data_IF_201827076338
#
_entry.id   IF_201827076338
#
_cell.length_a   1.000
_cell.length_b   1.000
_cell.length_c   1.000
_cell.angle_alpha   90.00
_cell.angle_beta   90.00
_cell.angle_gamma   90.00
#
_symmetry.space_group_name_H-M   'P 1'
#
loop_
_entity.id
_entity.type
_entity.pdbx_description
1 polymer ?
#
# COMPACT_ATOMS: atom_id res chain seq x y z
N UNK A 1 -26.55 -63.99 -1.57
CA UNK A 1 -26.22 -62.89 -0.88
C UNK A 1 -25.33 -61.97 -1.66
N UNK A 2 -26.04 -60.71 -2.51
CA UNK A 2 -24.64 -59.87 -2.96
C UNK A 2 -24.47 -58.94 -1.80
N UNK A 3 -23.32 -58.08 -1.98
CA UNK A 3 -23.00 -57.09 -1.33
C UNK A 3 -23.22 -55.45 -1.96
N UNK A 4 -23.65 -55.04 -0.93
CA UNK A 4 -24.82 -53.66 -1.57
C UNK A 4 -23.83 -52.57 -2.01
N UNK A 5 -23.43 -52.08 -3.71
CA UNK A 5 -22.94 -50.76 -3.31
C UNK A 5 -23.15 -49.80 -3.24
N UNK A 6 -22.64 -48.84 -2.64
CA UNK A 6 -23.23 -47.71 -1.82
C UNK A 6 -23.10 -46.48 -3.46
N UNK A 7 -23.91 -45.90 -3.95
CA UNK A 7 -23.76 -44.78 -4.79
C UNK A 7 -22.75 -43.77 -4.64
N UNK A 8 -21.88 -43.75 -5.69
CA UNK A 8 -20.98 -42.21 -5.44
C UNK A 8 -21.76 -41.10 -6.26
N UNK A 9 -21.25 -39.96 -5.30
CA UNK A 9 -21.88 -38.72 -5.44
C UNK A 9 -20.86 -37.81 -6.38
N UNK A 10 -22.00 -37.24 -7.49
CA UNK A 10 -21.37 -37.15 -8.45
C UNK A 10 -21.10 -35.30 -8.35
N UNK A 11 -19.73 -34.91 -8.52
CA UNK A 11 -19.36 -33.56 -8.33
C UNK A 11 -20.23 -32.63 -9.53
N UNK A 12 -21.00 -31.56 -9.18
CA UNK A 12 -21.06 -30.58 -9.99
C UNK A 12 -20.19 -29.20 -9.78
N UNK A 13 -19.53 -29.26 -11.20
CA UNK A 13 -18.67 -28.26 -10.77
C UNK A 13 -19.18 -26.89 -10.23
N UNK A 14 -18.04 -25.74 -9.74
CA UNK A 14 -19.63 -24.84 -8.82
C UNK A 14 -18.94 -23.49 -9.22
N UNK A 15 -20.38 -23.17 -9.78
CA UNK A 15 -20.42 -21.65 -10.50
C UNK A 15 -20.10 -20.39 -9.48
N UNK A 16 -19.15 -19.88 -10.27
CA UNK A 16 -18.85 -18.15 -8.95
C UNK A 16 -20.38 -17.87 -8.63
N UNK A 17 -21.07 -17.57 -7.46
CA UNK A 17 -21.79 -17.10 -7.21
C UNK A 17 -22.11 -15.60 -7.07
N UNK A 18 -23.57 -15.04 -7.95
CA UNK A 18 -24.02 -13.84 -7.96
C UNK A 18 -23.29 -13.07 -6.94
N UNK A 19 -22.84 -13.20 -5.63
CA UNK A 19 -22.22 -12.39 -4.83
C UNK A 19 -20.56 -11.80 -5.05
N UNK A 20 -19.84 -12.95 -5.66
CA UNK A 20 -18.55 -12.01 -6.11
C UNK A 20 -18.71 -10.98 -7.33
N UNK A 21 -19.63 -11.57 -8.49
CA UNK A 21 -20.16 -10.56 -9.36
C UNK A 21 -20.62 -8.89 -8.64
N UNK A 22 -21.12 -8.73 -7.89
CA UNK A 22 -21.51 -7.96 -7.13
C UNK A 22 -20.83 -7.04 -6.20
N UNK A 23 -19.83 -7.84 -5.66
CA UNK A 23 -18.73 -6.98 -5.02
C UNK A 23 -17.47 -6.77 -6.22
N UNK A 24 -17.14 -7.62 -7.09
CA UNK A 24 -16.35 -7.05 -8.00
C UNK A 24 -16.97 -5.37 -8.50
N UNK A 25 -18.26 -5.64 -8.88
CA UNK A 25 -18.69 -4.49 -9.31
C UNK A 25 -19.18 -3.50 -8.67
N UNK A 26 -19.06 -3.80 -6.98
CA UNK A 26 -19.49 -2.53 -6.03
C UNK A 26 -17.41 -2.22 -5.94
N UNK A 27 -16.56 -2.93 -6.08
CA UNK A 27 -15.01 -2.86 -5.97
C UNK A 27 -14.83 -1.34 -7.39
N UNK A 28 -15.23 -1.96 -8.58
CA UNK A 28 -15.22 -1.36 -9.85
C UNK A 28 -16.07 0.28 -9.43
N UNK A 29 -16.17 0.57 -8.98
CA UNK A 29 -17.77 1.22 -8.89
C UNK A 29 -17.21 2.47 -8.31
N UNK A 30 -16.28 1.60 -6.50
CA UNK A 30 -15.80 2.65 -5.82
C UNK A 30 -14.05 3.37 -6.33
N UNK A 31 -13.36 2.17 -7.00
CA UNK A 31 -12.31 2.46 -7.54
C UNK A 31 -12.66 3.75 -8.70
N UNK A 32 -13.99 3.50 -9.35
CA UNK A 32 -14.06 4.59 -10.73
C UNK A 32 -14.71 5.85 -10.30
N UNK A 33 -14.65 6.23 -8.81
CA UNK A 33 -15.25 8.00 -8.75
C UNK A 33 -14.50 7.79 -6.84
N UNK A 34 -13.90 9.26 -7.10
CA UNK A 34 -13.31 9.84 -6.15
C UNK A 34 -13.51 10.95 -5.75
N UNK A 35 -14.07 10.91 -4.34
CA UNK A 35 -14.30 12.50 -4.25
C UNK A 35 -13.68 13.35 -3.00
N UNK A 36 -13.15 14.76 -3.29
CA UNK A 36 -12.05 15.55 -2.22
C UNK A 36 -13.34 16.21 -2.16
N UNK A 37 -13.58 16.35 -0.44
CA UNK A 37 -13.59 17.44 0.32
C UNK A 37 -13.27 19.38 -0.66
N UNK A 38 -13.93 20.12 0.39
CA UNK A 38 -13.51 21.36 -0.44
C UNK A 38 -12.20 21.60 0.20
N UNK A 39 -11.17 22.12 -0.67
CA UNK A 39 -9.84 22.71 -0.45
C UNK A 39 -9.53 23.78 0.60
N UNK A 40 -8.91 24.15 1.08
CA UNK A 40 -8.78 25.17 2.29
C UNK A 40 -8.03 26.26 0.85
N UNK A 41 -8.61 27.53 1.55
CA UNK A 41 -7.64 28.66 0.74
C UNK A 41 -6.70 29.02 0.69
N UNK A 42 -5.55 29.36 -0.21
CA UNK A 42 -4.32 29.31 -0.09
C UNK A 42 -3.80 30.41 0.63
N UNK A 43 -2.78 29.72 1.47
CA UNK A 43 -2.22 30.87 2.24
C UNK A 43 -1.29 31.89 1.83
N UNK A 44 -0.60 31.78 0.19
CA UNK A 44 0.40 32.59 -0.25
C UNK A 44 -0.31 32.47 -1.66
N UNK A 45 -1.38 33.62 -2.43
CA UNK A 45 -1.50 33.52 -3.21
C UNK A 45 -0.34 34.12 -4.19
N UNK A 46 0.28 33.95 -5.06
CA UNK A 46 1.19 34.08 -6.12
C UNK A 46 1.71 33.36 -6.84
N UNK A 47 2.26 33.04 -8.03
CA UNK A 47 3.46 32.09 -8.37
C UNK A 47 2.57 31.18 -9.58
N UNK A 48 3.17 29.91 -9.70
CA UNK A 48 2.27 29.05 -10.14
C UNK A 48 1.27 28.50 -9.24
N UNK A 49 0.26 27.76 -10.40
CA UNK A 49 -0.93 27.39 -9.23
C UNK A 49 -0.78 25.69 -9.19
N UNK A 50 0.11 25.05 -9.69
CA UNK A 50 0.51 24.13 -9.63
C UNK A 50 1.79 23.88 -9.85
N UNK A 51 2.69 22.95 -8.40
CA UNK A 51 3.81 22.46 -8.40
C UNK A 51 4.37 21.55 -9.30
N UNK A 52 3.58 20.33 -9.74
CA UNK A 52 4.19 19.64 -10.47
C UNK A 52 4.28 19.89 -12.18
N UNK A 53 4.86 19.11 -12.74
CA UNK A 53 5.21 19.76 -14.20
C UNK A 53 3.69 18.98 -14.85
N UNK A 54 2.98 18.16 -14.45
CA UNK A 54 1.94 17.77 -14.57
C UNK A 54 0.21 17.83 -14.41
N UNK A 55 0.27 19.13 -13.03
CA UNK A 55 -0.42 20.09 -12.25
C UNK A 55 -0.22 21.28 -13.40
N UNK A 56 0.81 21.45 -13.90
CA UNK A 56 1.52 22.54 -14.69
C UNK A 56 0.39 22.23 -16.03
N UNK A 57 1.12 21.21 -16.84
CA UNK A 57 0.47 21.01 -18.12
C UNK A 57 -1.18 20.85 -17.63
N UNK A 58 -1.60 20.35 -16.80
CA UNK A 58 -3.39 20.70 -16.66
C UNK A 58 -3.58 21.84 -16.86
N UNK A 59 -3.16 23.36 -16.09
CA UNK A 59 -3.45 24.42 -16.14
C UNK A 59 -3.21 25.12 -17.71
N UNK A 60 -2.17 24.95 -18.02
CA UNK A 60 -1.69 24.96 -19.34
C UNK A 60 -3.11 24.56 -20.44
N UNK A 61 -3.32 23.34 -20.48
CA UNK A 61 -4.30 23.13 -21.54
C UNK A 61 -5.92 23.60 -21.57
N UNK A 62 -6.00 24.51 -19.92
CA UNK A 62 -7.12 25.14 -19.90
C UNK A 62 -6.60 26.34 -20.15
N UNK A 63 -5.57 27.25 -19.98
CA UNK A 63 -5.64 28.71 -20.42
C UNK A 63 -5.07 28.84 -21.54
N UNK A 64 -4.54 27.94 -22.35
CA UNK A 64 -4.26 28.13 -23.74
C UNK A 64 -5.84 28.09 -24.58
N UNK A 65 -6.65 27.62 -23.87
CA UNK A 65 -8.31 27.28 -24.78
C UNK A 65 -8.56 28.70 -24.02
N UNK A 66 -8.42 29.86 -23.45
CA UNK A 66 -9.07 30.81 -22.59
C UNK A 66 -8.51 32.43 -23.31
N UNK A 67 -9.55 32.64 -23.95
CA UNK A 67 -8.84 33.93 -25.09
C UNK A 67 -9.33 34.96 -24.47
N UNK A 68 -9.79 35.21 -22.90
CA UNK A 68 -9.78 36.07 -21.76
C UNK A 68 -9.10 36.21 -20.66
N UNK A 69 -8.01 36.91 -20.33
CA UNK A 69 -7.20 36.78 -19.56
C UNK A 69 -7.72 36.65 -18.07
N UNK A 70 -8.73 38.25 -18.30
CA UNK A 70 -9.66 38.61 -17.24
C UNK A 70 -10.44 37.85 -16.39
N UNK A 71 -11.05 36.50 -17.16
CA UNK A 71 -11.63 35.53 -17.05
C UNK A 71 -10.81 34.41 -15.96
N UNK A 72 -9.79 34.24 -16.26
CA UNK A 72 -8.80 33.31 -15.48
C UNK A 72 -8.35 33.91 -14.69
N UNK A 73 -7.88 35.38 -14.30
CA UNK A 73 -7.57 36.12 -13.02
C UNK A 73 -8.77 35.84 -12.08
N UNK A 74 -9.92 35.82 -12.37
CA UNK A 74 -11.19 35.90 -11.55
C UNK A 74 -11.20 34.19 -11.13
N UNK A 75 -11.22 33.39 -12.04
CA UNK A 75 -11.52 32.27 -12.03
C UNK A 75 -9.92 31.14 -10.15
N UNK A 76 -9.30 32.15 -11.45
CA UNK A 76 -8.13 31.72 -10.07
C UNK A 76 -8.15 32.17 -8.58
N UNK A 77 -8.62 33.79 -8.55
CA UNK A 77 -8.92 34.01 -7.53
C UNK A 77 -10.03 33.30 -6.55
N UNK A 78 -11.13 33.08 -7.48
CA UNK A 78 -12.18 32.28 -6.51
C UNK A 78 -11.52 30.82 -6.34
N UNK A 79 -10.71 29.96 -7.01
CA UNK A 79 -9.60 28.88 -6.56
C UNK A 79 -9.01 28.99 -4.75
N UNK A 80 -8.32 30.31 -5.07
CA UNK A 80 -7.57 30.66 -4.03
C UNK A 80 -8.16 30.76 -2.79
N UNK A 81 -9.59 31.60 -2.66
CA UNK A 81 -10.48 31.46 -2.07
C UNK A 81 -11.46 30.59 -1.09
N UNK A 82 -11.32 29.29 -2.20
CA UNK A 82 -11.72 28.22 -1.49
C UNK A 82 -13.36 28.38 -2.02
N UNK A 83 -13.70 29.04 -2.99
CA UNK A 83 -14.90 29.24 -3.38
C UNK A 83 -15.24 27.80 -4.18
N UNK A 84 -14.73 26.55 -4.06
CA UNK A 84 -15.74 25.86 -4.81
C UNK A 84 -15.16 24.41 -3.46
N UNK A 85 -16.47 23.66 -3.74
CA UNK A 85 -16.68 23.01 -2.87
C UNK A 85 -16.24 21.52 -3.14
N UNK A 86 -16.89 20.89 -2.30
CA UNK A 86 -16.44 19.40 -2.58
C UNK A 86 -17.11 19.10 -4.58
N UNK A 87 -15.21 18.12 -4.80
CA UNK A 87 -14.40 17.95 -6.10
C UNK A 87 -15.21 16.46 -6.12
N UNK A 88 -16.06 15.85 -7.26
CA UNK A 88 -15.77 14.56 -7.48
C UNK A 88 -15.55 14.32 -8.64
N UNK A 89 -14.57 13.29 -9.28
CA UNK A 89 -13.69 13.02 -10.12
C UNK A 89 -14.31 11.29 -10.67
N UNK A 90 -14.92 11.28 -11.69
CA UNK A 90 -15.23 10.22 -12.28
C UNK A 90 -14.04 10.23 -13.69
N UNK A 91 -14.43 8.79 -14.35
CA UNK A 91 -13.65 8.93 -15.87
C UNK A 91 -14.32 9.96 -16.77
N UNK A 92 -13.31 10.00 -17.13
CA UNK A 92 -13.86 11.71 -18.03
C UNK A 92 -14.55 12.81 -17.54
N UNK A 93 -14.24 12.77 -16.29
CA UNK A 93 -14.81 13.90 -15.73
C UNK A 93 -14.77 14.45 -14.26
N UNK A 94 -14.76 15.76 -14.28
CA UNK A 94 -14.52 16.36 -13.08
C UNK A 94 -15.90 17.35 -12.53
N UNK A 95 -16.53 17.79 -11.92
CA UNK A 95 -17.59 17.86 -11.06
C UNK A 95 -17.61 18.44 -9.71
N UNK A 96 -17.95 20.32 -9.53
CA UNK A 96 -17.82 20.90 -8.27
C UNK A 96 -19.12 21.52 -8.09
N UNK A 97 -19.57 22.24 -7.10
CA UNK A 97 -20.32 23.49 -6.81
C UNK A 97 -19.30 24.40 -6.59
N UNK A 98 -19.91 25.72 -7.28
CA UNK A 98 -18.55 26.75 -7.44
C UNK A 98 -19.54 27.75 -6.76
N UNK A 99 -19.45 28.06 -5.60
CA UNK A 99 -20.31 29.42 -4.96
C UNK A 99 -19.74 30.53 -5.48
N UNK A 100 -20.61 32.06 -6.04
CA UNK A 100 -20.34 33.18 -6.79
C UNK A 100 -21.42 34.26 -6.12
N UNK A 101 -22.06 34.81 -7.03
CA UNK A 101 -23.21 36.30 -6.67
C UNK A 101 -24.42 35.71 -6.20
N UNK A 102 -24.81 34.42 -6.69
CA UNK A 102 -26.06 33.59 -6.41
C UNK A 102 -26.13 33.29 -5.25
N UNK A 103 -26.62 33.19 -4.02
CA UNK A 103 -26.77 32.70 -3.13
C UNK A 103 -26.75 31.02 -3.32
N UNK A 104 -27.61 30.35 -4.51
CA UNK A 104 -27.58 28.97 -5.28
C UNK A 104 -25.82 28.94 -6.04
N UNK A 105 -25.18 28.12 -5.30
CA UNK A 105 -23.73 27.89 -6.11
C UNK A 105 -23.94 27.23 -7.15
N UNK A 106 -23.18 27.49 -8.45
CA UNK A 106 -23.20 27.26 -9.89
C UNK A 106 -22.45 25.40 -9.78
N UNK A 107 -23.03 24.81 -11.16
CA UNK A 107 -22.17 23.36 -11.02
C UNK A 107 -21.12 23.50 -12.44
N UNK A 108 -20.15 23.55 -12.06
CA UNK A 108 -19.12 23.25 -13.09
C UNK A 108 -18.90 22.12 -13.03
N UNK A 109 -18.19 21.88 -14.50
CA UNK A 109 -17.74 20.79 -14.98
C UNK A 109 -16.91 20.73 -15.99
N UNK A 110 -16.00 19.84 -15.48
CA UNK A 110 -14.75 19.55 -16.70
C UNK A 110 -14.69 18.39 -17.18
N UNK A 111 -14.98 18.32 -18.95
CA UNK A 111 -14.61 16.58 -19.42
C UNK A 111 -13.67 16.98 -20.15
N UNK A 112 -12.60 15.58 -19.88
CA UNK A 112 -11.69 14.95 -20.92
C UNK A 112 -11.58 13.78 -20.82
N UNK A 113 -11.03 14.00 -22.61
CA UNK A 113 -11.21 12.36 -23.06
C UNK A 113 -10.92 11.10 -22.86
N UNK A 114 -11.06 9.75 -22.57
CA UNK A 114 -10.37 8.84 -22.06
C UNK A 114 -9.81 8.54 -23.00
N UNK A 115 -8.53 7.68 -22.72
CA UNK A 115 -7.86 7.05 -23.52
C UNK A 115 -8.52 5.88 -24.14
N UNK A 116 -7.93 5.05 -25.22
CA UNK A 116 -8.44 4.48 -25.60
C UNK A 116 -7.43 2.81 -25.12
N UNK A 117 -7.92 1.53 -24.97
CA UNK A 117 -7.32 0.87 -24.92
C UNK A 117 -6.59 0.42 -25.67
N UNK A 118 -5.86 0.87 -26.36
CA UNK A 118 -4.73 0.52 -27.33
C UNK A 118 -3.51 1.83 -26.94
N UNK A 119 -3.86 2.74 -26.41
CA UNK A 119 -2.96 3.23 -25.61
C UNK A 119 -2.87 2.89 -24.55
N UNK A 120 -3.89 2.79 -23.51
CA UNK A 120 -3.61 2.19 -22.09
C UNK A 120 -2.89 0.63 -22.63
N UNK A 121 -2.53 0.35 -23.41
CA UNK A 121 -1.56 -0.80 -23.34
C UNK A 121 -0.16 -0.66 -23.85
N UNK A 122 0.43 0.51 -24.32
CA UNK A 122 1.29 1.34 -24.53
C UNK A 122 1.46 1.58 -23.48
N UNK A 123 0.98 2.67 -22.56
CA UNK A 123 1.02 3.07 -21.13
C UNK A 123 1.55 2.05 -20.44
N UNK A 124 0.74 0.50 -20.21
CA UNK A 124 1.53 -0.37 -19.40
C UNK A 124 2.48 -1.24 -19.61
N UNK A 125 2.86 -1.33 -21.38
CA UNK A 125 3.73 -1.86 -21.74
C UNK A 125 5.39 -0.63 -21.23
N UNK A 126 4.98 0.64 -20.97
CA UNK A 126 6.67 1.09 -20.90
C UNK A 126 6.64 1.12 -19.55
N UNK A 127 5.22 1.21 -18.69
CA UNK A 127 5.23 1.00 -17.43
C UNK A 127 5.94 -0.03 -16.91
N UNK A 128 5.80 -1.59 -17.05
CA UNK A 128 6.07 -2.84 -17.08
C UNK A 128 7.46 -2.99 -17.61
N UNK A 129 7.73 -2.39 -18.72
CA UNK A 129 9.28 -2.69 -19.21
C UNK A 129 10.50 -2.06 -17.93
N UNK A 130 10.21 -1.57 -17.24
CA UNK A 130 11.47 -0.42 -16.41
C UNK A 130 10.45 -0.33 -14.77
N UNK A 131 11.58 -1.11 -14.01
CA UNK A 131 11.59 -1.33 -12.62
C UNK A 131 11.14 0.13 -12.21
N UNK A 132 11.89 0.79 -12.49
CA UNK A 132 11.86 2.07 -11.85
C UNK A 132 11.14 3.08 -12.43
N UNK A 133 10.10 3.21 -13.64
CA UNK A 133 8.71 3.26 -13.59
C UNK A 133 7.44 3.12 -12.81
N UNK A 134 7.45 2.05 -12.42
CA UNK A 134 7.00 1.63 -11.64
C UNK A 134 7.12 1.94 -10.42
N UNK A 135 8.09 2.23 -9.71
CA UNK A 135 8.58 2.70 -8.33
C UNK A 135 8.28 4.02 -8.40
N UNK A 136 8.63 5.20 -9.44
CA UNK A 136 7.92 6.69 -9.85
C UNK A 136 6.62 6.90 -9.65
N UNK A 137 5.63 5.65 -10.14
CA UNK A 137 4.10 5.81 -9.96
C UNK A 137 3.43 5.57 -9.00
N UNK A 138 4.66 4.89 -7.75
CA UNK A 138 4.13 4.27 -6.44
C UNK A 138 4.18 5.37 -5.79
N UNK A 139 5.60 6.09 -5.50
CA UNK A 139 6.21 7.56 -5.27
C UNK A 139 4.96 8.43 -5.40
N UNK A 140 3.99 8.43 -6.36
CA UNK A 140 2.77 9.50 -6.94
C UNK A 140 3.73 10.21 -7.90
N UNK A 141 4.73 9.97 -8.50
CA UNK A 141 5.47 10.83 -9.64
C UNK A 141 5.43 10.67 -10.92
N UNK A 142 4.76 11.28 -12.00
CA UNK A 142 4.62 10.90 -13.16
C UNK A 142 5.98 10.99 -14.01
N UNK A 143 6.33 10.29 -14.50
CA UNK A 143 7.51 10.45 -15.40
C UNK A 143 7.39 10.86 -16.54
N UNK A 144 7.97 11.84 -17.26
CA UNK A 144 7.61 12.13 -18.73
C UNK A 144 7.64 11.14 -20.01
N UNK A 145 8.15 9.86 -19.89
CA UNK A 145 8.22 8.71 -20.66
C UNK A 145 6.87 8.20 -20.88
N UNK A 146 6.33 7.99 -19.73
CA UNK A 146 5.04 7.57 -19.48
C UNK A 146 3.93 8.10 -20.02
N UNK A 147 3.88 9.49 -19.34
CA UNK A 147 2.94 10.42 -19.71
C UNK A 147 2.59 10.17 -21.31
N UNK A 148 4.37 10.72 -22.15
CA UNK A 148 4.21 10.33 -23.79
C UNK A 148 4.09 9.01 -24.38
N UNK A 149 4.06 8.06 -23.48
CA UNK A 149 3.61 6.62 -24.32
C UNK A 149 2.34 6.70 -24.69
N UNK A 150 1.19 7.38 -24.08
CA UNK A 150 -0.47 7.57 -24.00
C UNK A 150 -0.90 8.65 -24.27
N UNK A 151 -0.08 9.78 -24.69
CA UNK A 151 -0.67 11.51 -24.49
C UNK A 151 -1.67 11.27 -23.09
N UNK A 152 -1.25 11.29 -22.42
CA UNK A 152 -1.85 11.30 -20.70
C UNK A 152 -2.02 12.71 -20.38
N UNK A 153 -1.37 13.69 -20.78
CA UNK A 153 -2.08 15.05 -20.10
C UNK A 153 -2.88 15.67 -21.54
N UNK A 154 -3.83 16.64 -20.90
CA UNK A 154 -4.50 17.02 -21.76
C UNK A 154 -3.81 17.82 -22.84
N UNK A 155 -4.56 17.80 -23.92
CA UNK A 155 -4.22 19.01 -25.09
C UNK A 155 -5.21 19.77 -25.25
N UNK A 156 -5.29 21.36 -25.26
CA UNK A 156 -6.10 22.72 -25.52
C UNK A 156 -7.54 21.65 -26.48
N UNK A 157 -7.60 21.06 -26.91
CA UNK A 157 -8.68 20.52 -27.46
C UNK A 157 -9.47 19.14 -26.78
N UNK A 158 -8.71 19.11 -25.96
CA UNK A 158 -8.98 17.56 -24.81
C UNK A 158 -9.78 18.08 -23.83
N UNK A 159 -9.70 19.49 -22.96
CA UNK A 159 -10.31 19.95 -22.11
C UNK A 159 -11.29 20.51 -22.00
N UNK A 160 -12.32 20.49 -22.51
CA UNK A 160 -13.71 20.95 -22.25
C UNK A 160 -14.49 22.00 -20.56
N UNK A 161 -14.43 22.82 -20.47
CA UNK A 161 -15.33 23.27 -19.46
C UNK A 161 -16.70 23.84 -19.34
N UNK A 162 -17.78 23.03 -18.85
CA UNK A 162 -18.74 23.99 -18.65
C UNK A 162 -19.17 24.37 -17.50
N UNK A 163 -20.53 25.17 -17.10
CA UNK A 163 -21.05 25.92 -15.67
C UNK A 163 -22.87 26.18 -16.09
N UNK A 164 -23.46 25.95 -15.56
CA UNK A 164 -25.08 26.56 -15.11
C UNK A 164 -24.59 28.21 -15.31
N UNK A 165 -23.59 28.85 -14.88
CA UNK A 165 -23.73 29.96 -14.41
C UNK A 165 -23.96 30.99 -16.25
N UNK A 166 -24.74 32.24 -16.01
CA UNK A 166 -24.98 32.65 -16.99
C UNK A 166 -24.13 33.43 -18.18
N UNK A 167 -22.47 33.03 -17.57
CA UNK A 167 -21.58 33.48 -18.02
C UNK A 167 -21.20 32.76 -19.40
N UNK A 168 -21.47 33.15 -20.90
CA UNK A 168 -21.06 32.79 -22.25
C UNK A 168 -19.50 32.30 -22.50
N UNK A 169 -18.72 33.03 -21.39
CA UNK A 169 -17.30 32.48 -21.63
C UNK A 169 -16.56 31.28 -21.57
N UNK A 170 -15.88 31.05 -22.19
CA UNK A 170 -14.85 29.75 -22.51
C UNK A 170 -13.73 29.69 -21.62
N UNK A 171 -12.92 29.25 -21.06
CA UNK A 171 -14.26 28.67 -20.06
C UNK A 171 -14.20 30.09 -19.15
N UNK A 172 -15.90 29.92 -18.03
CA UNK A 172 -16.10 31.04 -17.60
C UNK A 172 -15.13 30.89 -15.85
N UNK A 173 -15.27 32.09 -15.28
CA UNK A 173 -14.35 31.68 -13.99
C UNK A 173 -14.73 30.77 -12.99
N UNK A 174 -15.92 30.07 -12.83
CA UNK A 174 -16.50 29.05 -12.01
C UNK A 174 -16.03 27.81 -12.46
N UNK A 175 -15.89 27.27 -13.89
CA UNK A 175 -14.93 26.34 -14.54
C UNK A 175 -13.62 26.57 -14.36
N UNK A 176 -13.39 27.70 -14.62
CA UNK A 176 -11.57 28.03 -14.10
C UNK A 176 -11.08 28.21 -12.75
N UNK A 177 -12.15 28.69 -11.98
CA UNK A 177 -12.02 28.20 -10.37
C UNK A 177 -12.00 26.63 -10.37
N UNK A 178 -12.71 25.67 -10.73
CA UNK A 178 -12.52 23.69 -10.75
C UNK A 178 -11.28 23.71 -11.19
N UNK A 179 -10.98 24.27 -12.47
CA UNK A 179 -9.93 23.79 -13.03
C UNK A 179 -8.39 24.01 -12.40
N UNK A 180 -7.91 25.17 -11.82
CA UNK A 180 -7.50 25.40 -10.91
C UNK A 180 -7.44 24.52 -9.10
N UNK A 181 -8.30 24.42 -9.22
CA UNK A 181 -8.21 23.57 -7.92
C UNK A 181 -8.39 21.75 -8.13
N UNK A 182 -8.15 21.34 -9.51
CA UNK A 182 -8.00 19.98 -9.84
C UNK A 182 -6.37 19.44 -10.02
N UNK A 183 -5.86 20.87 -10.21
CA UNK A 183 -4.14 20.95 -10.39
C UNK A 183 -4.17 20.56 -9.01
N UNK A 184 -4.39 21.40 -8.25
CA UNK A 184 -3.93 20.64 -6.96
C UNK A 184 -4.23 19.51 -6.25
N UNK A 185 -5.48 19.08 -6.48
CA UNK A 185 -5.72 17.37 -6.34
C UNK A 185 -4.55 16.47 -6.89
N UNK A 186 -4.37 16.99 -8.49
CA UNK A 186 -3.34 16.31 -9.20
C UNK A 186 -1.85 16.24 -8.66
N UNK A 187 -1.59 17.89 -7.88
CA UNK A 187 -0.20 17.71 -7.52
C UNK A 187 -0.42 16.81 -6.44
N UNK A 188 -1.16 16.63 -5.81
CA UNK A 188 -0.76 15.52 -4.14
C UNK A 188 -0.98 14.09 -4.65
N UNK A 189 -2.06 14.14 -5.76
CA UNK A 189 -2.00 12.68 -6.46
C UNK A 189 -2.69 12.44 -7.94
N UNK A 190 -1.77 11.92 -8.90
CA UNK A 190 -1.92 11.75 -9.92
C UNK A 190 -2.40 10.99 -10.50
N UNK A 191 -3.35 9.84 -9.47
CA UNK A 191 -3.79 8.60 -9.78
C UNK A 191 -5.29 9.10 -10.51
N UNK A 192 -5.62 10.18 -9.81
CA UNK A 192 -6.75 11.29 -10.32
C UNK A 192 -6.73 11.62 -11.95
N UNK A 193 -5.38 11.74 -12.68
CA UNK A 193 -5.68 12.17 -14.04
C UNK A 193 -5.62 10.33 -14.14
N UNK A 194 -4.95 9.61 -13.89
CA UNK A 194 -5.46 8.43 -14.48
C UNK A 194 -6.41 7.48 -14.52
N UNK A 195 -7.50 8.27 -13.73
CA UNK A 195 -8.64 8.20 -12.73
C UNK A 195 -9.66 8.63 -14.44
N UNK A 196 -9.67 10.34 -14.59
CA UNK A 196 -9.84 10.79 -15.24
C UNK A 196 -9.75 10.27 -16.90
N UNK A 197 -8.46 9.46 -17.23
CA UNK A 197 -8.31 8.98 -18.41
C UNK A 197 -8.80 7.68 -18.50
N UNK A 198 -9.70 6.65 -17.74
CA UNK A 198 -11.02 5.98 -17.56
C UNK A 198 -10.31 4.71 -16.46
N UNK A 199 -9.00 4.31 -16.15
CA UNK A 199 -8.91 3.96 -15.22
C UNK A 199 -8.25 4.09 -13.98
N UNK A 200 -8.91 3.77 -12.78
CA UNK A 200 -9.39 3.12 -11.15
C UNK A 200 -7.67 3.23 -10.68
N UNK A 201 -7.49 3.34 -9.65
CA UNK A 201 -5.74 2.84 -9.05
C UNK A 201 -5.49 1.91 -8.94
N UNK A 202 -6.52 1.14 -8.51
CA UNK A 202 -6.77 -0.06 -8.01
C UNK A 202 -6.94 -1.50 -9.13
N UNK A 203 -7.27 -0.37 -10.39
CA UNK A 203 -7.19 -1.46 -11.52
C UNK A 203 -6.33 -1.25 -12.40
N UNK A 204 -5.42 -0.52 -12.17
CA UNK A 204 -4.26 0.42 -12.87
C UNK A 204 -3.16 -0.28 -12.33
N UNK A 205 -3.15 -0.27 -10.82
CA UNK A 205 -2.17 -0.83 -10.64
C UNK A 205 -1.86 -2.43 -10.48
N UNK A 206 -2.97 -3.11 -10.50
CA UNK A 206 -3.27 -4.76 -10.46
C UNK A 206 -2.95 -4.77 -12.39
N UNK A 207 -3.32 -3.89 -13.04
CA UNK A 207 -2.67 -4.48 -14.61
C UNK A 207 -1.12 -4.29 -14.89
N UNK A 208 -0.30 -3.02 -13.89
CA UNK A 208 0.61 -2.73 -13.78
C UNK A 208 1.73 -4.46 -13.00
N UNK A 209 1.12 -5.11 -12.12
CA UNK A 209 1.48 -6.02 -11.35
C UNK A 209 1.28 -7.55 -12.72
N UNK A 210 0.19 -7.60 -13.18
CA UNK A 210 0.28 -8.87 -13.76
C UNK A 210 1.18 -8.61 -15.01
N UNK A 211 1.91 -7.52 -15.53
CA UNK A 211 2.70 -7.12 -16.82
C UNK A 211 3.91 -7.35 -16.47
N UNK A 212 4.41 -6.51 -15.55
CA UNK A 212 5.28 -6.68 -14.80
C UNK A 212 6.17 -8.26 -14.76
N UNK A 213 5.16 -8.69 -13.65
CA UNK A 213 5.31 -10.66 -13.77
C UNK A 213 5.39 -11.37 -15.11
N UNK A 214 4.78 -11.11 -15.94
CA UNK A 214 5.02 -11.71 -17.57
C UNK A 214 6.50 -11.22 -18.17
N UNK A 215 6.44 -9.65 -17.96
CA UNK A 215 7.78 -9.54 -18.37
C UNK A 215 9.18 -10.08 -17.59
N UNK A 216 8.83 -10.48 -15.98
CA UNK A 216 10.33 -10.33 -15.61
C UNK A 216 10.54 -12.19 -16.04
N UNK A 217 9.30 -13.30 -15.98
CA UNK A 217 8.99 -14.49 -16.56
C UNK A 217 9.81 -14.42 -17.98
N UNK A 218 9.90 -13.43 -19.17
CA UNK A 218 9.87 -13.91 -20.02
C UNK A 218 11.47 -13.52 -20.29
N UNK A 219 11.89 -12.39 -19.67
CA UNK A 219 13.15 -12.21 -19.91
C UNK A 219 14.57 -13.03 -18.55
N UNK A 220 13.84 -14.04 -17.71
CA UNK A 220 14.34 -15.10 -16.89
C UNK A 220 13.99 -16.34 -18.25
N UNK A 221 13.31 -16.62 -19.17
CA UNK A 221 13.09 -17.49 -20.26
C UNK A 221 13.98 -17.36 -21.14
N UNK A 222 14.35 -15.90 -21.74
CA UNK A 222 15.34 -15.82 -22.52
C UNK A 222 17.40 -15.96 -21.77
N UNK A 223 16.82 -15.63 -20.51
CA UNK A 223 17.99 -16.25 -20.00
C UNK A 223 18.63 -17.13 -19.72
N UNK A 224 18.69 -18.59 -21.12
CA UNK A 224 18.93 -19.54 -21.07
C UNK A 224 19.91 -19.97 -20.35
N UNK A 225 19.24 -20.91 -19.27
CA UNK A 225 19.79 -21.47 -18.24
C UNK A 225 20.50 -22.84 -19.19
N UNK A 226 21.92 -22.95 -19.02
CA UNK A 226 22.82 -24.08 -19.71
C UNK A 226 21.99 -25.58 -19.73
N UNK A 227 21.70 -25.90 -21.11
CA UNK A 227 21.18 -27.48 -21.09
C UNK A 227 21.98 -27.92 -20.85
N UNK A 228 21.71 -28.61 -19.71
CA UNK A 228 22.63 -29.64 -18.79
C UNK A 228 22.50 -30.89 -19.76
N UNK A 229 23.18 -32.01 -19.99
CA UNK A 229 22.68 -32.97 -20.51
C UNK A 229 21.97 -33.52 -19.68
N UNK A 230 21.17 -34.22 -19.60
CA UNK A 230 19.69 -34.68 -19.03
C UNK A 230 20.38 -36.45 -18.99
N UNK A 231 20.70 -37.46 -17.94
CA UNK A 231 20.15 -38.64 -17.77
C UNK A 231 19.28 -38.94 -17.44
N UNK A 232 18.72 -39.93 -17.54
CA UNK A 232 17.50 -40.92 -16.85
C UNK A 232 17.89 -41.12 -15.85
N UNK A 233 17.01 -40.80 -14.89
CA UNK A 233 17.07 -41.18 -13.30
C UNK A 233 17.71 -42.62 -13.01
N UNK A 234 17.22 -43.42 -13.68
CA UNK A 234 17.58 -44.92 -13.59
C UNK A 234 18.58 -45.36 -13.77
N UNK A 235 19.27 -44.98 -15.24
CA UNK A 235 20.46 -44.98 -15.68
C UNK A 235 21.80 -44.08 -15.26
N UNK A 236 21.29 -43.04 -14.43
CA UNK A 236 22.14 -42.31 -13.74
C UNK A 236 22.79 -43.58 -11.72
N UNK A 237 21.62 -43.97 -11.51
CA UNK A 237 21.59 -45.15 -10.61
C UNK A 237 22.29 -46.10 -11.26
N UNK A 238 21.45 -46.80 -12.19
CA UNK A 238 22.29 -47.91 -12.28
C UNK A 238 23.84 -48.02 -12.05
N UNK A 239 24.28 -46.73 -12.82
CA UNK A 239 25.28 -46.16 -13.19
C UNK A 239 26.21 -46.55 -11.69
N UNK A 240 25.81 -45.54 -11.01
CA UNK A 240 26.28 -46.00 -9.56
C UNK A 240 26.37 -47.06 -8.18
N UNK A 241 25.50 -47.73 -9.02
CA UNK A 241 25.58 -49.22 -8.63
C UNK A 241 26.78 -50.31 -8.65
N UNK A 242 27.72 -50.09 -10.34
CA UNK A 242 28.89 -51.31 -10.47
C UNK A 242 29.84 -49.77 -10.26
N UNK A 243 29.72 -49.01 -10.06
CA UNK A 243 31.47 -48.25 -9.75
C UNK A 243 30.99 -46.83 -8.53
N UNK A 244 32.48 -46.47 -8.30
CA UNK A 244 32.86 -45.51 -7.30
C UNK A 244 31.57 -44.51 -7.93
N UNK A 245 31.20 -43.94 -6.53
CA UNK A 245 30.10 -42.57 -6.61
C UNK A 245 31.58 -41.59 -6.89
N UNK A 246 30.73 -40.74 -7.86
CA UNK A 246 31.58 -39.25 -8.46
C UNK A 246 31.74 -38.24 -6.85
N UNK A 247 32.55 -38.21 -6.58
CA UNK A 247 32.94 -37.10 -5.94
C UNK A 247 32.27 -36.08 -5.52
N UNK A 248 31.67 -35.26 -4.43
CA UNK A 248 30.67 -34.46 -3.83
C UNK A 248 31.01 -33.08 -4.57
N UNK A 249 30.01 -32.50 -5.73
CA UNK A 249 30.54 -31.17 -5.76
C UNK A 249 30.74 -30.24 -4.86
N UNK A 250 31.78 -29.41 -5.21
CA UNK A 250 32.45 -28.33 -4.22
C UNK A 250 31.85 -27.70 -3.46
N UNK A 251 31.54 -27.71 -2.60
CA UNK A 251 30.75 -26.93 -1.47
C UNK A 251 30.50 -25.51 -2.19
N UNK A 252 29.49 -25.16 -2.49
CA UNK A 252 28.91 -23.98 -2.86
C UNK A 252 29.34 -22.83 -1.95
N UNK A 253 29.57 -21.69 -2.64
CA UNK A 253 29.51 -20.43 -1.74
C UNK A 253 27.95 -20.42 -0.88
N UNK A 254 28.22 -19.80 -0.14
CA UNK A 254 27.20 -18.98 0.82
C UNK A 254 26.81 -17.82 -0.01
N UNK A 255 25.37 -17.80 -0.51
CA UNK A 255 25.02 -16.43 -1.40
C UNK A 255 25.15 -14.81 -0.54
N UNK A 256 25.71 -13.96 -0.48
CA UNK A 256 25.85 -12.89 0.44
C UNK A 256 24.05 -12.64 1.01
N UNK A 257 23.45 -12.59 0.46
CA UNK A 257 21.97 -12.55 0.94
C UNK A 257 20.49 -13.31 0.47
N UNK A 258 19.66 -13.59 0.94
CA UNK A 258 18.89 -14.51 0.45
C UNK A 258 18.07 -14.08 -0.74
N UNK A 259 18.37 -15.11 -1.93
CA UNK A 259 17.56 -15.23 -3.22
C UNK A 259 16.33 -14.36 -3.17
N UNK A 260 15.66 -13.77 -4.18
CA UNK A 260 14.07 -14.05 -4.49
C UNK A 260 13.70 -14.76 -5.32
N UNK A 261 12.40 -15.29 -5.03
CA UNK A 261 11.48 -16.08 -5.54
C UNK A 261 11.11 -15.62 -7.46
N UNK A 262 10.79 -16.32 -8.24
CA UNK A 262 10.49 -16.26 -9.40
C UNK A 262 9.44 -15.72 -9.21
N UNK A 263 8.70 -14.82 -10.41
CA UNK A 263 7.82 -14.13 -10.55
C UNK A 263 6.75 -15.31 -11.07
N UNK A 264 5.37 -15.85 -10.22
CA UNK A 264 4.26 -16.57 -10.47
C UNK A 264 3.57 -16.06 -11.42
N UNK A 265 3.25 -17.10 -12.55
CA UNK A 265 1.84 -16.46 -13.67
C UNK A 265 0.89 -17.00 -12.65
N UNK A 266 -0.27 -15.92 -12.98
CA UNK A 266 -1.66 -16.22 -12.17
C UNK A 266 -2.52 -16.97 -13.22
N UNK A 267 -2.54 -17.94 -11.78
CA UNK A 267 -3.94 -19.02 -13.01
C UNK A 267 -4.96 -19.59 -11.80
N UNK A 268 -5.97 -19.52 -12.45
CA UNK A 268 -7.25 -19.83 -12.16
C UNK A 268 -7.81 -20.45 -10.59
N UNK A 269 -6.96 -21.61 -10.32
CA UNK A 269 -7.15 -22.66 -9.53
C UNK A 269 -5.93 -22.22 -8.92
N UNK A 270 -4.69 -21.63 -9.12
CA UNK A 270 -3.15 -21.41 -8.31
C UNK A 270 -3.76 -20.40 -6.93
N UNK A 271 -2.87 -20.95 -6.06
CA UNK A 271 -3.08 -19.67 -4.94
C UNK A 271 -2.71 -18.41 -5.32
N UNK A 272 -2.64 -17.38 -4.45
CA UNK A 272 -2.40 -16.20 -5.08
C UNK A 272 -1.35 -15.72 -5.16
N UNK A 273 -0.54 -14.87 -6.22
CA UNK A 273 0.85 -15.36 -6.50
C UNK A 273 1.54 -14.22 -5.86
N UNK A 274 0.81 -13.22 -5.40
CA UNK A 274 1.28 -12.46 -4.12
C UNK A 274 1.16 -13.11 -3.13
N UNK A 275 0.58 -13.87 -2.19
CA UNK A 275 0.71 -14.89 -1.37
C UNK A 275 1.89 -15.63 -1.57
N UNK A 276 1.97 -16.09 -2.42
CA UNK A 276 2.98 -17.71 -2.96
C UNK A 276 4.28 -16.59 -2.98
N UNK A 277 4.48 -15.61 -3.74
CA UNK A 277 5.88 -14.85 -3.64
C UNK A 277 5.85 -14.10 -2.34
N UNK A 278 5.18 -13.75 -1.24
CA UNK A 278 5.50 -13.99 0.06
C UNK A 278 6.29 -15.02 1.10
N UNK A 279 5.48 -16.31 0.65
CA UNK A 279 5.92 -17.66 1.23
C UNK A 279 7.30 -17.81 0.72
N UNK A 280 7.25 -18.00 -0.53
CA UNK A 280 8.54 -18.12 -1.33
C UNK A 280 9.66 -17.35 -0.59
N UNK A 281 9.54 -16.02 -0.34
CA UNK A 281 10.43 -14.43 -0.24
C UNK A 281 10.66 -15.13 1.12
N UNK A 282 9.65 -15.10 2.36
CA UNK A 282 10.05 -16.19 3.69
C UNK A 282 10.65 -17.36 3.75
N UNK A 283 10.26 -18.10 2.74
CA UNK A 283 11.23 -19.71 2.72
C UNK A 283 12.75 -19.49 2.28
N UNK A 284 12.81 -18.11 1.36
CA UNK A 284 14.44 -18.15 1.01
C UNK A 284 14.98 -17.12 2.06
N UNK A 285 14.22 -16.46 3.01
CA UNK A 285 15.13 -15.88 3.82
C UNK A 285 15.55 -17.09 5.03
N UNK A 286 15.08 -17.94 5.34
CA UNK A 286 14.73 -19.06 6.52
C UNK A 286 15.65 -19.94 5.92
N UNK A 287 16.00 -20.29 4.69
CA UNK A 287 16.90 -21.31 4.24
C UNK A 287 18.45 -20.58 4.05
N UNK A 288 18.71 -18.95 3.95
CA UNK A 288 19.36 -18.46 3.96
C UNK A 288 19.93 -18.45 5.11
N UNK A 289 19.18 -18.32 6.60
CA UNK A 289 19.64 -17.98 7.84
C UNK A 289 20.59 -19.57 7.96
N UNK A 290 19.37 -20.82 7.57
CA UNK A 290 19.73 -21.79 8.14
C UNK A 290 21.30 -22.36 8.04
N UNK A 291 21.62 -21.62 6.25
CA UNK A 291 22.89 -22.03 5.75
C UNK A 291 23.80 -21.44 6.10
N UNK A 292 23.83 -20.38 6.66
CA UNK A 292 24.74 -18.90 7.32
C UNK A 292 24.85 -19.44 8.85
N UNK A 293 23.88 -19.57 9.68
CA UNK A 293 24.08 -19.33 10.83
C UNK A 293 24.19 -20.89 11.34
N UNK A 294 23.43 -21.79 10.64
CA UNK A 294 23.04 -23.01 11.16
C UNK A 294 21.48 -23.29 12.45
N UNK A 295 21.05 -22.15 12.70
CA UNK A 295 20.24 -21.69 13.14
C UNK A 295 18.93 -21.46 12.48
N UNK A 296 17.65 -22.30 12.90
CA UNK A 296 16.25 -21.72 12.77
C UNK A 296 15.66 -21.15 12.88
N UNK A 297 15.37 -19.38 12.40
CA UNK A 297 14.67 -18.66 13.36
C UNK A 297 13.35 -18.83 13.30
N UNK A 298 12.79 -19.63 13.04
CA UNK A 298 11.25 -19.81 12.92
C UNK A 298 10.99 -21.10 13.96
N UNK A 299 11.62 -22.27 14.23
CA UNK A 299 11.66 -22.65 15.09
C UNK A 299 11.51 -22.72 16.64
N UNK A 300 11.77 -21.43 17.01
CA UNK A 300 11.95 -21.43 18.45
C UNK A 300 10.32 -20.64 18.74
N UNK A 301 9.93 -20.04 17.16
CA UNK A 301 8.46 -19.17 17.88
C UNK A 301 7.29 -20.35 18.25
N UNK A 302 6.33 -20.11 18.42
CA UNK A 302 4.75 -20.27 19.17
C UNK A 302 4.13 -20.56 17.47
N UNK A 303 3.20 -21.20 17.05
CA UNK A 303 1.95 -21.02 16.29
C UNK A 303 1.73 -19.40 16.08
N UNK A 304 1.43 -18.89 17.43
CA UNK A 304 0.85 -17.57 16.91
C UNK A 304 2.43 -16.82 16.81
N UNK A 305 3.57 -16.25 17.65
CA UNK A 305 4.17 -15.94 17.25
C UNK A 305 4.57 -15.42 15.64
N UNK A 306 4.63 -17.09 15.58
CA UNK A 306 4.91 -16.90 13.50
C UNK A 306 3.92 -16.61 12.70
N UNK A 307 2.49 -16.62 13.27
CA UNK A 307 1.74 -15.86 12.99
C UNK A 307 1.55 -14.69 12.68
N UNK A 308 2.02 -13.45 13.90
CA UNK A 308 2.72 -12.64 14.09
C UNK A 308 3.35 -12.03 13.12
N UNK A 309 4.64 -12.65 12.73
CA UNK A 309 6.02 -12.46 12.15
C UNK A 309 5.14 -12.55 10.62
N UNK A 310 4.32 -13.45 10.51
CA UNK A 310 4.16 -13.90 8.87
C UNK A 310 3.51 -12.49 8.72
N UNK A 311 2.10 -11.86 9.62
CA UNK A 311 1.52 -11.07 9.27
C UNK A 311 2.34 -9.41 9.33
N UNK A 312 2.81 -9.42 9.62
CA UNK A 312 4.23 -7.83 10.01
C UNK A 312 4.76 -8.22 8.73
N UNK A 313 5.01 -9.08 8.55
CA UNK A 313 6.34 -9.12 7.18
C UNK A 313 5.35 -8.43 5.95
N UNK A 314 3.65 -8.14 5.88
CA UNK A 314 2.48 -8.07 5.02
C UNK A 314 2.56 -6.21 5.21
N UNK A 315 3.07 -5.45 4.13
CA UNK A 315 2.77 -3.87 4.32
C UNK A 315 1.22 -3.78 3.89
N UNK A 316 0.85 -2.93 4.51
CA UNK A 316 -0.72 -2.52 4.26
C UNK A 316 -1.72 -3.42 4.76
N UNK A 317 -1.51 -3.61 6.29
CA UNK A 317 -2.38 -4.85 7.14
C UNK A 317 -4.12 -4.34 7.03
N UNK A 318 -4.84 -5.41 6.71
CA UNK A 318 -6.25 -4.25 6.67
C UNK A 318 -6.61 -4.13 5.67
N UNK A 319 -5.69 -2.97 4.99
CA UNK A 319 -6.16 -2.60 3.52
C UNK A 319 -6.53 -2.81 2.45
N UNK A 320 -6.31 -3.98 1.88
CA UNK A 320 -6.71 -4.75 0.85
C UNK A 320 -7.67 -6.13 1.07
N UNK A 321 -8.17 -6.07 0.13
CA UNK A 321 -9.06 -7.89 0.09
C UNK A 321 -7.69 -9.44 0.71
N UNK A 322 -6.70 -8.87 -0.54
CA UNK A 322 -5.74 -9.97 0.05
C UNK A 322 -5.21 -10.35 1.48
N UNK A 323 -5.12 -8.85 2.15
CA UNK A 323 -4.41 -8.78 3.68
C UNK A 323 -5.66 -9.47 4.69
N UNK A 324 -6.97 -8.61 4.06
CA UNK A 324 -7.80 -8.80 5.85
C UNK A 324 -8.00 -10.36 5.13
N UNK A 325 -8.17 -11.25 3.58
CA UNK A 325 -8.38 -12.80 4.29
C UNK A 325 -7.32 -12.99 4.50
N UNK A 326 -5.94 -12.77 4.70
CA UNK A 326 -4.64 -13.86 5.37
C UNK A 326 -5.15 -13.08 6.65
N UNK A 327 -5.04 -11.78 6.96
CA UNK A 327 -5.23 -11.89 8.65
C UNK A 327 -6.36 -12.63 9.14
N UNK A 328 -7.66 -12.48 8.90
CA UNK A 328 -8.74 -13.42 8.82
C UNK A 328 -8.86 -14.75 9.56
N UNK A 329 -7.30 -15.63 8.52
CA UNK A 329 -6.99 -17.02 8.24
C UNK A 329 -6.25 -17.01 9.39
N UNK A 330 -5.10 -16.35 9.66
CA UNK A 330 -4.10 -16.76 10.40
C UNK A 330 -5.08 -16.16 12.23
N UNK A 331 -5.68 -15.34 12.23
CA UNK A 331 -6.76 -15.17 13.30
C UNK A 331 -7.34 -16.24 13.69
N UNK A 332 -8.09 -17.19 12.52
CA UNK A 332 -8.64 -18.32 13.43
C UNK A 332 -7.85 -19.22 13.35
N UNK A 333 -6.86 -19.37 11.99
CA UNK A 333 -5.27 -20.79 12.67
C UNK A 333 -4.90 -20.76 14.00
N UNK A 334 -4.84 -19.19 14.55
CA UNK A 334 -4.36 -19.19 16.18
C UNK A 334 -5.11 -19.18 16.99
N UNK A 335 -7.12 -19.06 16.96
CA UNK A 335 -7.37 -18.79 17.79
C UNK A 335 -7.89 -17.42 18.10
N UNK A 336 -7.40 -16.68 17.79
CA UNK A 336 -7.62 -14.92 18.15
C UNK A 336 -8.05 -14.20 17.22
N UNK A 337 -9.00 -13.25 17.34
CA UNK A 337 -9.73 -12.16 16.68
C UNK A 337 -8.47 -11.26 15.58
N UNK A 338 -9.12 -10.66 14.60
CA UNK A 338 -7.82 -10.06 13.69
C UNK A 338 -7.55 -8.86 14.51
N UNK A 339 -8.27 -8.19 15.10
CA UNK A 339 -7.53 -7.01 16.48
C UNK A 339 -6.74 -7.31 17.44
N UNK A 340 -6.42 -8.52 18.16
CA UNK A 340 -6.02 -8.98 18.67
C UNK A 340 -4.26 -9.47 17.67
N UNK A 341 -4.42 -9.76 16.63
CA UNK A 341 -3.41 -10.24 15.33
C UNK A 341 -2.57 -8.79 15.05
N UNK A 342 -3.60 -7.68 14.41
CA UNK A 342 -3.30 -6.32 14.61
C UNK A 342 -2.46 -5.53 15.36
N UNK A 343 -3.22 -5.82 17.02
CA UNK A 343 -2.27 -4.80 17.96
C UNK A 343 -0.65 -6.10 17.81
N UNK A 344 -0.64 -7.24 18.13
CA UNK A 344 0.53 -8.26 18.15
C UNK A 344 1.49 -7.33 17.28
N UNK A 345 1.19 -7.23 15.25
CA UNK A 345 1.48 -6.88 14.59
C UNK A 345 2.06 -5.77 14.81
N UNK A 346 1.74 -4.85 15.15
CA UNK A 346 2.21 -3.09 16.00
C UNK A 346 3.41 -3.74 16.61
N UNK A 347 3.30 -4.40 18.04
CA UNK A 347 3.81 -4.52 18.64
C UNK A 347 5.23 -5.13 17.98
N UNK A 348 5.12 -6.33 17.13
CA UNK A 348 6.54 -6.99 16.28
C UNK A 348 7.11 -5.98 15.56
N UNK A 349 6.32 -4.94 15.24
CA UNK A 349 6.92 -4.06 14.38
C UNK A 349 7.65 -2.79 15.09
N UNK A 350 7.23 -2.91 16.52
CA UNK A 350 7.84 -1.83 17.29
C UNK A 350 9.09 -2.66 18.01
N UNK A 351 9.20 -3.99 17.92
CA UNK A 351 10.75 -4.19 18.72
C UNK A 351 10.60 -5.91 18.52
N UNK A 352 10.15 -6.41 17.27
CA UNK A 352 10.12 -7.93 16.85
C UNK A 352 9.40 -9.06 18.33
N UNK A 353 10.16 -9.91 18.32
CA UNK A 353 9.81 -11.15 19.43
C UNK A 353 9.46 -10.10 20.77
N UNK A 354 10.27 -9.27 21.17
CA UNK A 354 10.22 -9.02 22.68
C UNK A 354 9.15 -7.77 22.47
N UNK A 355 8.96 -7.05 21.82
CA UNK A 355 7.69 -5.90 21.54
C UNK A 355 6.36 -6.78 21.80
N UNK A 356 6.22 -8.33 20.99
CA UNK A 356 5.30 -8.90 21.56
C UNK A 356 5.47 -9.41 22.76
N UNK A 357 6.63 -10.22 23.42
CA UNK A 357 6.31 -10.30 24.66
C UNK A 357 6.01 -9.31 25.41
N UNK A 358 6.28 -7.89 25.40
CA UNK A 358 6.31 -6.91 26.01
C UNK A 358 4.59 -6.42 26.17
N UNK A 359 3.57 -6.95 25.27
CA UNK A 359 2.33 -6.58 24.70
C UNK A 359 1.57 -7.69 25.79
N UNK A 360 2.29 -8.93 25.71
CA UNK A 360 1.23 -10.19 25.89
C UNK A 360 2.17 -10.59 27.56
N UNK A 361 3.02 -10.42 28.36
CA UNK A 361 3.40 -10.71 29.41
C UNK A 361 3.50 -9.62 30.66
N UNK A 362 2.95 -9.21 31.62
CA UNK A 362 3.41 -8.67 32.87
C UNK A 362 4.62 -9.09 34.06
N UNK A 363 5.39 -8.27 34.39
CA UNK A 363 6.33 -9.24 34.88
C UNK A 363 6.49 -8.01 36.51
N UNK A 364 7.24 -8.18 37.21
CA UNK A 364 7.69 -7.70 38.48
C UNK A 364 9.36 -7.19 38.24
N UNK A 365 9.58 -6.10 37.32
CA UNK A 365 10.89 -5.90 37.75
C UNK A 365 12.08 -5.94 38.72
N UNK A 366 13.34 -6.28 38.33
CA UNK A 366 14.22 -6.06 40.50
C UNK A 366 14.12 -4.61 39.96
N UNK A 367 14.74 -4.20 41.42
CA UNK A 367 14.62 -2.84 41.84
C UNK A 367 16.08 -2.25 41.14
N UNK A 368 15.89 -1.30 39.99
CA UNK A 368 17.04 -0.58 39.68
C UNK A 368 16.20 0.34 38.06
N UNK A 369 16.63 -0.10 36.83
CA UNK A 369 16.02 1.11 35.78
C UNK A 369 14.68 1.02 35.74
N UNK A 370 14.06 0.36 36.38
CA UNK A 370 12.50 0.55 36.26
C UNK A 370 12.24 1.54 37.56
N UNK A 371 12.62 1.33 39.16
CA UNK A 371 12.59 2.65 40.04
C UNK A 371 13.05 4.21 39.73
N UNK A 372 14.49 4.13 38.87
CA UNK A 372 15.08 5.21 37.95
C UNK A 372 14.11 6.02 37.51
N UNK A 373 13.33 5.43 36.47
CA UNK A 373 12.39 6.28 35.69
C UNK A 373 11.83 6.99 35.66
N UNK A 374 11.07 6.93 36.68
CA UNK A 374 9.40 8.07 37.34
C UNK A 374 10.32 9.19 37.68
N UNK A 375 11.66 9.32 38.44
CA UNK A 375 12.37 10.41 38.98
C UNK A 375 13.33 11.06 37.45
N UNK A 376 13.58 10.07 36.45
CA UNK A 376 14.09 10.46 34.93
C UNK A 376 12.61 11.63 34.39
N UNK A 377 11.74 10.74 34.73
CA UNK A 377 10.75 11.02 33.33
C UNK A 377 10.36 12.88 33.97
N UNK A 378 10.13 12.86 35.86
CA UNK A 378 9.90 14.06 36.38
C UNK A 378 10.63 14.96 36.27
N UNK A 379 12.16 14.35 35.87
CA UNK A 379 12.87 15.89 36.17
C UNK A 379 13.07 16.23 34.75
N UNK A 380 12.47 16.00 33.66
CA UNK A 380 12.18 15.98 32.09
C UNK A 380 10.87 17.11 31.49
N UNK A 381 10.04 17.20 32.93
CA UNK A 381 8.94 17.87 33.01
C UNK A 381 7.79 16.89 32.90
N UNK A 382 7.74 15.62 32.71
CA UNK A 382 6.36 14.67 32.22
C UNK A 382 5.73 14.68 33.28
N UNK A 383 4.21 14.30 32.68
CA UNK A 383 3.50 13.95 33.73
C UNK A 383 3.84 12.85 35.11
N UNK A 384 3.22 12.86 35.88
CA UNK A 384 3.35 11.58 36.49
C UNK A 384 3.24 10.47 36.38
N UNK A 385 3.93 9.15 36.33
CA UNK A 385 3.31 7.92 35.89
C UNK A 385 3.48 7.08 37.00
N UNK A 386 1.66 6.41 37.20
CA UNK A 386 1.63 5.31 37.93
C UNK A 386 2.21 4.58 37.42
N UNK A 387 3.20 3.78 38.35
CA UNK A 387 3.37 2.20 38.26
C UNK A 387 2.59 1.01 38.31
N UNK A 388 2.85 0.10 37.56
CA UNK A 388 2.20 -1.09 38.12
C UNK A 388 2.55 -2.47 37.36
N UNK A 389 3.79 -2.78 38.11
CA UNK A 389 4.41 -4.24 37.71
C UNK A 389 5.71 -3.21 36.31
N UNK A 390 5.46 -3.71 35.64
CA UNK A 390 6.53 -3.54 34.45
C UNK A 390 5.93 -2.32 33.54
N UNK A 391 4.74 -1.27 33.83
CA UNK A 391 3.97 -0.88 33.27
C UNK A 391 4.03 0.78 34.12
N UNK A 392 4.71 1.46 33.47
CA UNK A 392 4.30 3.26 33.90
C UNK A 392 3.08 3.83 32.88
N UNK A 393 2.31 3.90 33.67
CA UNK A 393 0.85 4.59 33.32
C UNK A 393 0.30 6.05 33.18
N UNK A 394 -0.41 6.67 32.50
CA UNK A 394 -1.25 8.00 32.46
C UNK A 394 -2.29 7.76 32.13
N UNK A 395 -2.94 9.01 31.91
CA UNK A 395 -4.77 8.49 31.29
C UNK A 395 -4.50 8.06 29.51
N UNK A 396 -3.59 8.26 28.87
CA UNK A 396 -3.57 8.26 27.82
C UNK A 396 -2.07 7.74 26.90
N UNK A 397 -1.62 7.31 27.98
CA UNK A 397 0.12 6.96 27.46
C UNK A 397 0.79 5.99 28.80
N UNK A 398 1.41 4.75 28.11
CA UNK A 398 2.12 3.98 28.78
C UNK A 398 3.38 3.37 28.41
N UNK A 399 4.35 3.49 29.44
CA UNK A 399 5.43 2.94 29.03
C UNK A 399 5.71 1.60 29.79
N UNK A 400 6.33 0.36 28.77
CA UNK A 400 6.40 -0.80 29.42
C UNK A 400 7.97 -1.20 29.21
N UNK A 401 8.51 -1.88 30.22
CA UNK A 401 10.05 -2.47 30.27
C UNK A 401 9.82 -3.93 29.75
N UNK A 402 10.59 -4.32 29.15
CA UNK A 402 10.77 -5.64 28.65
C UNK A 402 11.74 -5.95 29.33
N UNK A 403 12.00 -7.65 29.17
CA UNK A 403 13.22 -8.03 29.81
C UNK A 403 14.51 -8.48 29.23
N UNK A 404 14.94 -7.67 28.09
CA UNK A 404 15.46 -7.19 27.42
C UNK A 404 15.98 -5.60 27.36
N UNK A 405 15.47 -5.19 28.35
CA UNK A 405 16.36 -3.44 29.38
C UNK A 405 15.45 -2.60 28.76
N UNK A 406 14.54 -2.72 27.09
CA UNK A 406 14.23 -1.67 26.92
C UNK A 406 13.04 -1.58 27.15
N UNK A 407 12.61 0.32 26.85
CA UNK A 407 11.42 0.83 27.13
C UNK A 407 10.31 0.83 25.83
N UNK A 408 8.85 0.17 26.03
CA UNK A 408 8.38 0.21 24.91
C UNK A 408 6.89 1.25 25.27
N UNK A 409 6.66 1.82 24.22
CA UNK A 409 5.83 2.87 24.08
C UNK A 409 4.27 2.58 23.16
N UNK A 410 2.88 2.74 24.31
CA UNK A 410 2.03 2.51 24.52
C UNK A 410 1.13 3.86 24.51
N UNK A 411 -0.01 4.06 23.26
CA UNK A 411 -0.92 5.16 23.02
C UNK A 411 -2.68 4.71 23.72
N UNK A 412 -3.40 5.40 24.46
CA UNK A 412 -4.49 5.01 24.28
C UNK A 412 -5.55 5.80 24.58
N UNK A 413 -6.97 6.18 23.79
CA UNK A 413 -7.93 7.11 24.22
C UNK A 413 -7.68 7.10 25.25
N UNK A 414 -8.27 8.48 25.93
CA UNK A 414 -7.87 8.48 27.80
C UNK A 414 -9.39 7.60 28.47
N UNK A 415 -9.44 7.25 29.33
CA UNK A 415 -10.28 6.42 30.29
C UNK A 415 -10.95 5.13 29.26
N UNK A 416 -10.33 4.66 28.11
CA UNK A 416 -10.67 3.53 27.46
C UNK A 416 -9.75 2.32 27.80
N UNK A 417 -8.62 2.21 27.93
CA UNK A 417 -7.26 1.16 28.34
C UNK A 417 -7.15 0.35 27.10
N UNK A 418 -7.58 1.12 26.18
CA UNK A 418 -7.21 0.12 24.72
C UNK A 418 -5.62 1.03 24.17
N UNK A 419 -4.74 -0.04 25.21
CA UNK A 419 -3.07 0.16 24.76
C UNK A 419 -3.00 -0.40 23.24
N UNK A 420 -2.50 0.63 22.54
CA UNK A 420 -1.69 0.09 20.97
C UNK A 420 -0.22 0.67 20.79
N UNK A 421 0.78 -0.56 20.40
CA UNK A 421 2.07 -0.31 20.52
C UNK A 421 2.23 1.10 19.27
N UNK A 422 3.37 2.28 19.83
CA UNK A 422 3.70 3.48 19.06
C UNK A 422 4.94 3.79 19.38
N UNK A 423 5.44 4.55 18.76
CA UNK A 423 6.98 5.12 18.71
C UNK A 423 8.10 4.01 18.74
N UNK A 424 9.27 4.46 18.73
CA UNK A 424 10.44 3.84 18.64
C UNK A 424 10.59 2.97 20.52
N UNK A 425 10.91 1.60 20.41
CA UNK A 425 11.48 1.51 21.72
C UNK A 425 13.19 2.02 21.90
N UNK A 426 13.45 2.45 23.49
CA UNK A 426 14.07 3.26 23.90
C UNK A 426 15.03 2.13 25.31
N UNK A 427 16.17 2.40 25.10
CA UNK A 427 16.55 2.24 26.52
C UNK A 427 16.43 3.00 27.37
N UNK A 428 16.19 4.18 26.87
CA UNK A 428 16.14 5.11 28.37
C UNK A 428 14.57 6.00 27.93
N UNK A 429 13.61 5.19 29.57
CA UNK A 429 12.07 6.04 29.06
C UNK A 429 12.07 7.14 28.77
N UNK A 430 12.70 8.63 28.83
CA UNK A 430 12.82 9.48 28.47
C UNK A 430 12.84 9.77 26.77
N UNK A 431 13.53 9.26 26.48
CA UNK A 431 14.07 9.23 24.90
C UNK A 431 12.82 8.16 24.27
N UNK A 432 12.40 7.27 24.87
CA UNK A 432 11.20 6.13 24.29
C UNK A 432 9.88 6.84 24.35
N UNK A 433 9.16 7.62 25.47
CA UNK A 433 8.84 8.76 25.63
C UNK A 433 8.67 9.47 24.31
N UNK A 434 9.92 10.54 24.29
CA UNK A 434 9.73 11.20 23.35
C UNK A 434 9.37 10.91 21.83
N UNK A 435 9.69 9.87 21.36
CA UNK A 435 9.82 8.63 20.32
C UNK A 435 8.33 8.97 20.20
N UNK A 436 7.59 8.29 21.47
CA UNK A 436 6.35 8.73 21.33
C UNK A 436 5.21 9.35 21.03
N UNK A 437 5.65 10.48 21.80
CA UNK A 437 5.19 12.39 21.25
C UNK A 437 5.48 12.54 20.06
N UNK A 438 6.34 12.46 19.66
CA UNK A 438 6.90 12.76 18.52
C UNK A 438 6.23 12.29 17.08
N UNK A 439 6.02 10.98 17.39
CA UNK A 439 5.48 10.68 16.22
C UNK A 439 3.93 10.46 15.91
N UNK A 440 3.30 11.56 16.09
CA UNK A 440 1.94 12.99 16.05
C UNK A 440 1.70 13.15 15.01
#
# INVERSE_FOLDING_TARGET
>A
MSPTRRPTRTHRPHVPGRAGADEQARARHLDARRTFPPLPPRAEPGGSFALTWWGNAWVDALEDTALDQGRLARGRAYADRGHVDAITVTPGRVVAYVHGSRPRPYRAELRLRTLPEEAWDRFLGTAAARPEHLASLLDKDVPHALAAAADLLPTVDDLTAECTCPDRGHPCKHAAALCYQTARILDEDPFVLFLLRGRGEQELLRALTRRSSVHEAEERSKARAPELDSLPAKDAYAGARGGQLPPLPPEFPAPQYPERPPSYPQAPDAPDPLALDLLATEAGVRAHALLTTGADPIAPLSPWQDAVRLAAAHPGSGLTAATRALYASLSRGTGRTPTDLARAVAAWRQGGLEGLSVLEEEWDPPAGPFDRARPALLAMGHPDFRPHRNHLSTSSVQLRLGRDGWWYGYESEPDREDWWPRGEPGRDPVSALDSLLGAG
#
